data_IF_467650127787
#
_entry.id   IF_467650127787
#
_cell.length_a   1.000
_cell.length_b   1.000
_cell.length_c   1.000
_cell.angle_alpha   90.00
_cell.angle_beta   90.00
_cell.angle_gamma   90.00
#
_symmetry.space_group_name_H-M   'P 1'
#
loop_
_entity.id
_entity.type
_entity.pdbx_description
1 polymer ?
#
# COMPACT_ATOMS: atom_id res chain seq x y z
N UNK A 1 -4.41 3.03 23.69
CA UNK A 1 -5.03 3.34 22.39
C UNK A 1 -6.64 2.82 22.01
N UNK A 2 -7.27 3.51 21.84
CA UNK A 2 -8.73 3.35 20.91
C UNK A 2 -8.84 2.20 19.93
N UNK A 3 -9.28 1.57 19.62
CA UNK A 3 -9.11 1.01 18.28
C UNK A 3 -10.01 2.40 17.51
N UNK A 4 -9.81 2.30 16.04
CA UNK A 4 -9.89 3.45 15.19
C UNK A 4 -11.19 2.48 14.19
N UNK A 5 -12.13 2.50 15.01
CA UNK A 5 -13.66 2.00 14.22
C UNK A 5 -13.84 2.11 12.99
N UNK A 6 -13.20 3.55 12.53
CA UNK A 6 -13.66 3.67 10.72
C UNK A 6 -12.41 3.22 9.77
N UNK A 7 -11.38 3.16 10.56
CA UNK A 7 -10.72 2.12 9.56
C UNK A 7 -10.84 0.71 9.42
N UNK A 8 -11.27 -0.05 10.29
CA UNK A 8 -11.56 -1.26 10.14
C UNK A 8 -13.45 -1.21 9.41
N UNK A 9 -14.00 -0.62 9.64
CA UNK A 9 -15.21 0.15 8.52
C UNK A 9 -14.50 0.43 6.91
N UNK A 10 -13.68 1.48 7.07
CA UNK A 10 -12.99 1.38 5.53
C UNK A 10 -12.05 0.16 4.98
N UNK A 11 -11.74 -0.50 5.77
CA UNK A 11 -11.42 -2.27 5.19
C UNK A 11 -12.66 -2.73 4.67
N UNK A 12 -13.64 -2.82 5.80
CA UNK A 12 -14.90 -3.91 5.66
C UNK A 12 -15.21 -2.94 4.24
N UNK A 13 -15.69 -2.02 3.83
CA UNK A 13 -15.83 -1.58 2.31
C UNK A 13 -15.21 -1.27 1.37
N UNK A 14 -13.68 -1.69 1.35
CA UNK A 14 -12.47 -1.85 0.29
C UNK A 14 -13.17 -4.06 0.40
N UNK A 15 -13.45 -4.56 1.20
CA UNK A 15 -13.41 -5.93 0.86
C UNK A 15 -14.79 -6.48 0.16
N UNK A 16 -16.04 -5.26 0.24
CA UNK A 16 -17.13 -5.64 -0.24
C UNK A 16 -16.91 -4.88 -1.64
N UNK A 17 -16.15 -4.37 -1.91
CA UNK A 17 -16.10 -3.57 -3.37
C UNK A 17 -15.30 -4.86 -3.88
N UNK A 18 -14.35 -4.84 -3.62
CA UNK A 18 -13.30 -5.93 -4.22
C UNK A 18 -14.09 -7.35 -4.47
N UNK A 19 -14.63 -7.41 -3.43
CA UNK A 19 -15.49 -9.30 -3.54
C UNK A 19 -16.72 -8.77 -4.97
N UNK A 20 -17.27 -7.85 -4.78
CA UNK A 20 -17.94 -7.20 -5.72
C UNK A 20 -17.33 -7.07 -7.23
N UNK A 21 -16.31 -6.75 -7.67
CA UNK A 21 -15.59 -6.28 -8.53
C UNK A 21 -15.50 -7.86 -9.04
N UNK A 22 -14.10 -8.94 -8.43
CA UNK A 22 -14.26 -10.41 -8.79
C UNK A 22 -15.51 -10.75 -8.96
N UNK A 23 -16.79 -11.00 -8.26
CA UNK A 23 -17.93 -11.82 -8.71
C UNK A 23 -18.32 -11.50 -10.10
N UNK A 24 -18.48 -10.22 -10.60
CA UNK A 24 -18.91 -9.04 -11.81
C UNK A 24 -17.89 -9.91 -12.98
N UNK A 25 -16.38 -9.92 -12.72
CA UNK A 25 -15.64 -10.16 -13.79
C UNK A 25 -15.73 -11.69 -13.75
N UNK A 26 -16.40 -12.51 -12.85
CA UNK A 26 -15.92 -14.04 -13.43
C UNK A 26 -17.62 -14.53 -13.44
N UNK A 27 -18.68 -13.99 -12.97
CA UNK A 27 -19.41 -14.43 -13.11
C UNK A 27 -20.80 -13.55 -14.02
N UNK A 28 -20.46 -12.61 -14.65
CA UNK A 28 -21.44 -11.53 -15.28
C UNK A 28 -21.15 -12.41 -16.78
N UNK A 29 -21.67 -12.43 -18.11
CA UNK A 29 -22.26 -13.19 -19.26
C UNK A 29 -21.22 -11.67 -20.14
N UNK A 30 -20.66 -11.81 -21.11
CA UNK A 30 -20.53 -10.75 -21.96
C UNK A 30 -21.18 -9.38 -22.29
N UNK A 31 -22.74 -10.14 -22.39
CA UNK A 31 -23.87 -9.16 -22.40
C UNK A 31 -24.42 -8.23 -21.79
N UNK A 32 -23.97 -8.84 -20.00
CA UNK A 32 -24.19 -8.19 -18.42
C UNK A 32 -23.59 -7.06 -18.90
N UNK A 33 -21.91 -7.37 -18.88
CA UNK A 33 -20.83 -6.63 -18.75
C UNK A 33 -20.70 -5.29 -19.69
N UNK A 34 -21.94 -5.21 -20.71
CA UNK A 34 -22.65 -4.13 -21.41
C UNK A 34 -23.50 -2.82 -20.63
N UNK A 35 -23.84 -3.85 -19.84
CA UNK A 35 -24.81 -2.76 -18.97
C UNK A 35 -24.31 -1.36 -18.59
N UNK A 36 -25.39 -0.21 -18.11
CA UNK A 36 -25.12 0.78 -17.60
C UNK A 36 -24.71 1.02 -16.25
N UNK A 37 -25.08 -0.57 -16.11
CA UNK A 37 -25.18 -1.17 -14.06
C UNK A 37 -23.80 -1.16 -13.71
N UNK A 38 -23.09 -2.00 -15.09
CA UNK A 38 -22.03 -2.71 -14.64
C UNK A 38 -20.83 -1.77 -14.99
N UNK A 39 -21.31 -0.68 -15.72
CA UNK A 39 -19.94 -0.04 -16.28
C UNK A 39 -20.16 1.13 -14.93
N UNK A 40 -21.17 1.33 -14.61
CA UNK A 40 -20.55 2.84 -12.59
C UNK A 40 -20.59 1.68 -11.88
N UNK A 41 -20.43 0.00 -11.75
CA UNK A 41 -20.41 -0.88 -10.54
C UNK A 41 -18.80 -0.80 -10.66
N UNK A 42 -18.62 -0.66 -11.98
CA UNK A 42 -16.62 -0.26 -12.10
C UNK A 42 -15.50 0.61 -11.56
N UNK A 43 -16.18 2.13 -11.24
CA UNK A 43 -16.18 3.15 -10.60
C UNK A 43 -15.80 2.31 -9.48
N UNK A 44 -17.05 1.84 -8.67
CA UNK A 44 -16.66 0.94 -7.21
C UNK A 44 -15.50 0.07 -6.96
N UNK A 45 -14.67 -0.64 -8.46
CA UNK A 45 -14.47 -1.59 -8.37
C UNK A 45 -12.62 -0.99 -8.37
N UNK A 46 -12.50 0.15 -8.84
CA UNK A 46 -11.34 0.92 -8.84
C UNK A 46 -10.98 1.16 -7.78
N UNK A 47 -11.13 0.96 -6.97
CA UNK A 47 -11.46 1.81 -4.66
C UNK A 47 -10.49 0.51 -4.42
N UNK A 48 -10.70 -0.47 -4.25
CA UNK A 48 -10.45 -1.09 -3.00
C UNK A 48 -8.61 -1.08 -3.22
N UNK A 49 -8.38 -1.63 -4.15
CA UNK A 49 -6.35 -1.74 -4.26
C UNK A 49 -6.01 -0.42 -3.91
N UNK A 50 -5.81 0.76 -4.56
CA UNK A 50 -5.64 1.78 -3.60
C UNK A 50 -6.04 2.34 -2.00
N UNK A 51 -7.07 1.58 -1.72
CA UNK A 51 -7.61 1.66 0.02
C UNK A 51 -6.90 0.86 0.66
N UNK A 52 -6.69 -0.37 0.00
CA UNK A 52 -6.04 -1.41 0.87
C UNK A 52 -4.48 -0.88 1.20
N UNK A 53 -3.61 -0.51 0.67
CA UNK A 53 -2.51 0.10 0.25
C UNK A 53 -2.73 1.47 0.99
N UNK A 54 -3.63 2.51 0.96
CA UNK A 54 -3.51 2.91 1.81
C UNK A 54 -3.88 2.93 3.36
N UNK A 55 -4.74 2.01 3.78
CA UNK A 55 -5.03 1.48 4.34
C UNK A 55 -4.05 0.47 5.74
N UNK A 56 -3.08 -0.22 4.63
CA UNK A 56 -2.00 -0.49 5.40
C UNK A 56 -0.57 0.62 6.02
N UNK A 57 -0.70 1.27 5.17
CA UNK A 57 0.26 2.73 5.27
C UNK A 57 -0.17 3.49 6.79
N UNK A 58 -1.87 3.57 6.72
CA UNK A 58 -2.16 4.12 8.42
C UNK A 58 -1.94 2.67 9.50
N UNK A 59 -2.00 1.39 9.13
CA UNK A 59 -1.93 0.67 9.99
C UNK A 59 -0.55 0.24 10.40
N UNK A 60 0.39 0.27 9.29
CA UNK A 60 1.77 0.41 9.54
C UNK A 60 2.35 1.44 10.77
N UNK A 61 1.70 2.87 10.57
CA UNK A 61 2.00 3.93 11.38
C UNK A 61 1.75 3.87 12.73
N UNK A 62 0.40 3.00 12.66
CA UNK A 62 -0.20 3.09 14.37
C UNK A 62 0.89 2.08 15.26
N UNK A 63 1.25 0.76 14.41
CA UNK A 63 2.27 -0.13 15.13
C UNK A 63 3.57 0.34 15.03
N UNK A 64 4.10 1.39 14.64
CA UNK A 64 5.59 1.80 14.35
C UNK A 64 4.98 2.93 15.74
N UNK A 65 4.23 4.18 15.69
CA UNK A 65 4.39 4.70 16.76
C UNK A 65 4.10 3.84 17.90
N UNK A 66 3.34 2.94 18.27
CA UNK A 66 2.89 2.26 19.47
C UNK A 66 4.40 1.29 19.74
N UNK A 67 4.99 1.15 19.11
CA UNK A 67 6.48 0.74 19.73
C UNK A 67 7.55 1.63 19.71
N UNK A 68 7.36 2.91 19.06
CA UNK A 68 8.19 3.86 19.98
C UNK A 68 7.67 4.66 21.12
N UNK A 69 6.49 4.97 21.02
CA UNK A 69 5.92 4.73 22.73
C UNK A 69 6.49 3.53 23.77
N UNK A 70 6.89 2.56 23.49
CA UNK A 70 7.05 1.63 24.53
C UNK A 70 9.14 1.54 24.45
N UNK A 71 9.67 2.64 24.09
CA UNK A 71 10.55 2.61 23.82
C UNK A 71 11.56 1.41 23.01
N UNK A 72 10.85 0.80 22.30
CA UNK A 72 11.44 0.13 21.34
C UNK A 72 12.83 0.45 19.96
N UNK A 73 14.12 -0.19 20.22
CA UNK A 73 15.09 0.74 19.20
C UNK A 73 14.73 1.04 17.68
N UNK A 74 14.97 1.81 17.36
CA UNK A 74 14.29 1.66 15.70
C UNK A 74 15.27 0.57 15.08
N UNK A 75 16.02 -0.05 15.26
CA UNK A 75 16.52 -1.14 14.44
C UNK A 75 15.50 -2.38 14.26
N UNK A 76 14.85 -2.36 15.96
CA UNK A 76 14.11 -3.75 16.25
C UNK A 76 12.51 -3.40 15.85
N UNK A 77 12.29 -2.03 15.45
CA UNK A 77 11.04 -1.88 14.24
C UNK A 77 11.37 -2.00 13.24
N UNK A 78 12.16 -1.72 12.71
CA UNK A 78 12.38 -1.40 11.30
C UNK A 78 12.58 -3.56 10.73
N UNK A 79 12.89 -4.38 11.64
CA UNK A 79 13.21 -5.65 11.75
C UNK A 79 12.30 -6.30 12.18
N UNK A 80 11.05 -5.33 12.75
CA UNK A 80 10.07 -6.34 12.75
C UNK A 80 8.80 -5.98 11.30
N UNK A 81 8.92 -4.77 11.03
CA UNK A 81 7.97 -4.33 10.01
C UNK A 81 8.41 -4.62 8.51
N UNK A 82 9.61 -5.33 8.31
CA UNK A 82 9.95 -6.01 7.44
C UNK A 82 10.35 -7.17 7.15
N UNK A 83 10.60 -7.95 7.89
CA UNK A 83 9.70 -9.41 8.39
C UNK A 83 8.14 -9.58 7.95
N UNK A 84 7.47 -8.49 8.36
CA UNK A 84 6.22 -9.00 8.78
C UNK A 84 5.73 -8.85 7.11
N UNK A 85 6.10 -7.04 6.55
CA UNK A 85 6.01 -7.46 4.47
C UNK A 85 7.21 -8.33 3.95
N UNK A 86 7.95 -8.81 4.13
CA UNK A 86 8.58 -10.28 3.51
C UNK A 86 7.39 -11.33 3.52
N UNK A 87 7.42 -11.66 4.94
CA UNK A 87 5.91 -13.01 5.26
C UNK A 87 4.95 -12.83 4.16
N UNK A 88 4.46 -11.35 3.75
CA UNK A 88 3.35 -10.95 3.10
C UNK A 88 3.69 -11.19 1.86
N UNK A 89 5.30 -10.45 0.82
CA UNK A 89 5.53 -11.06 0.00
C UNK A 89 5.46 -12.48 -0.23
N UNK A 90 6.38 -13.14 0.46
CA UNK A 90 6.10 -14.50 -0.05
C UNK A 90 4.52 -15.37 0.16
N UNK A 91 3.83 -14.63 1.34
CA UNK A 91 2.16 -15.36 0.65
C UNK A 91 2.06 -15.12 -0.90
N UNK A 92 2.09 -14.03 -1.35
CA UNK A 92 1.82 -13.04 -2.28
C UNK A 92 2.47 -14.23 -3.54
N UNK A 93 3.74 -14.66 -3.38
CA UNK A 93 4.11 -16.05 -4.47
C UNK A 93 3.50 -16.95 -3.83
N UNK A 94 3.05 -17.55 -3.38
CA UNK A 94 2.95 -18.43 -2.81
C UNK A 94 1.52 -18.85 -3.65
N UNK A 95 0.78 -17.95 -3.13
CA UNK A 95 -1.13 -17.26 -4.33
C UNK A 95 -0.51 -18.10 -5.55
N UNK A 96 0.41 -17.02 -6.49
CA UNK A 96 0.82 -17.41 -7.31
C UNK A 96 1.33 -18.31 -7.74
N UNK A 97 1.79 -19.04 -7.17
CA UNK A 97 1.90 -20.92 -7.41
C UNK A 97 0.93 -21.71 -7.21
N UNK A 98 -0.22 -21.10 -6.85
CA UNK A 98 -1.26 -21.44 -6.59
C UNK A 98 -2.08 -21.94 -7.02
N UNK A 99 -2.00 -20.58 -7.91
CA UNK A 99 -3.08 -20.40 -9.27
C UNK A 99 -2.24 -20.64 -10.32
N UNK A 100 -1.16 -21.02 -10.73
CA UNK A 100 -0.65 -21.63 -11.64
C UNK A 100 -0.48 -23.05 -11.72
N UNK A 101 -0.66 -23.19 -10.51
CA UNK A 101 -1.52 -25.14 -10.52
C UNK A 101 -2.59 -25.40 -10.70
N UNK A 102 -3.31 -24.45 -10.53
CA UNK A 102 -5.02 -24.87 -10.82
C UNK A 102 -5.03 -24.57 -12.22
N UNK A 103 -4.39 -23.51 -12.88
CA UNK A 103 -4.22 -23.09 -13.86
C UNK A 103 -3.62 -23.66 -14.84
N UNK A 104 -2.72 -25.05 -14.62
CA UNK A 104 -1.83 -25.84 -15.28
C UNK A 104 -1.23 -25.66 -16.88
N UNK A 105 -2.69 -26.06 -17.29
CA UNK A 105 -2.61 -26.18 -18.72
C UNK A 105 -3.12 -25.31 -19.43
N UNK A 106 -2.99 -23.97 -18.54
CA UNK A 106 -4.02 -22.75 -19.29
C UNK A 106 -2.84 -21.56 -19.04
N UNK A 107 -2.12 -21.13 -18.09
CA UNK A 107 -1.76 -20.67 -17.71
C UNK A 107 -0.09 -20.75 -18.03
N UNK A 108 0.61 -19.66 -18.59
CA UNK A 108 1.92 -19.73 -19.05
C UNK A 108 2.69 -19.38 -17.38
N UNK A 109 3.89 -20.21 -17.76
CA UNK A 109 4.83 -20.38 -16.48
C UNK A 109 5.18 -18.99 -16.19
N UNK A 110 5.33 -17.96 -17.13
CA UNK A 110 5.45 -16.62 -16.88
C UNK A 110 4.14 -16.01 -15.80
N UNK A 111 3.45 -16.39 -15.23
CA UNK A 111 2.64 -15.75 -14.20
C UNK A 111 2.96 -16.24 -13.08
N UNK A 112 3.89 -17.37 -13.04
CA UNK A 112 4.65 -17.52 -11.30
C UNK A 112 5.51 -16.27 -10.87
N UNK A 113 5.80 -15.08 -11.53
CA UNK A 113 6.77 -14.06 -11.62
C UNK A 113 5.68 -12.88 -12.09
N UNK A 114 4.52 -12.60 -11.96
CA UNK A 114 3.89 -12.00 -11.84
C UNK A 114 3.64 -11.11 -10.39
N UNK A 115 3.43 -9.41 -10.75
CA UNK A 115 3.33 -9.09 -9.59
C UNK A 115 1.62 -8.58 -9.45
N UNK A 116 0.94 -8.69 -7.92
CA UNK A 116 0.25 -9.09 -7.55
C UNK A 116 -0.16 -8.39 -6.24
N UNK A 117 -1.23 -7.78 -5.82
CA UNK A 117 -1.29 -6.82 -5.04
C UNK A 117 -0.82 -7.34 -3.10
N UNK A 118 -0.58 -8.56 -3.12
CA UNK A 118 -0.35 -8.95 -2.00
C UNK A 118 1.66 -8.98 -1.82
N UNK A 119 2.02 -9.29 -3.22
CA UNK A 119 3.49 -9.01 -3.50
C UNK A 119 3.83 -7.42 -3.22
N UNK A 120 2.48 -6.43 -3.73
CA UNK A 120 2.82 -5.12 -3.49
C UNK A 120 2.62 -4.61 -2.03
N UNK A 121 1.31 -5.11 -1.78
CA UNK A 121 1.42 -4.82 -0.26
C UNK A 121 3.06 -5.15 0.80
N UNK A 122 3.29 -6.21 0.46
CA UNK A 122 4.43 -6.66 1.33
C UNK A 122 5.63 -6.15 0.88
N UNK A 123 5.86 -5.15 -0.56
CA UNK A 123 6.93 -4.66 -0.74
C UNK A 123 6.63 -3.39 0.12
N UNK A 124 6.03 -2.94 -0.55
CA UNK A 124 4.90 -1.29 0.39
C UNK A 124 6.11 -1.42 1.67
N UNK A 125 5.32 -2.35 2.51
CA UNK A 125 5.86 -2.83 3.39
C UNK A 125 6.92 -2.36 4.17
N UNK A 126 7.80 -3.36 3.26
CA UNK A 126 9.58 -3.16 3.13
C UNK A 126 9.85 -1.86 3.54
N UNK A 127 9.40 -1.32 2.29
CA UNK A 127 10.02 0.23 2.09
C UNK A 127 9.74 1.30 2.37
N UNK A 128 8.33 1.34 3.42
CA UNK A 128 8.17 1.99 4.70
C UNK A 128 9.21 1.64 5.77
N UNK A 129 9.04 -0.08 6.02
CA UNK A 129 10.08 -0.12 6.93
C UNK A 129 11.29 0.37 6.61
N UNK A 130 12.65 0.51 6.09
CA UNK A 130 13.06 0.87 5.35
C UNK A 130 13.08 2.84 5.88
N UNK A 131 11.85 3.39 5.69
CA UNK A 131 11.88 4.53 5.24
C UNK A 131 11.66 5.04 6.70
N UNK A 132 10.94 4.91 7.65
CA UNK A 132 10.73 4.40 8.78
C UNK A 132 12.32 4.75 9.37
N UNK A 133 13.01 3.35 9.22
CA UNK A 133 14.10 3.59 9.81
C UNK A 133 15.13 4.70 9.64
N UNK A 134 15.24 4.80 8.46
CA UNK A 134 15.97 6.11 7.61
C UNK A 134 15.99 7.42 8.69
N UNK A 135 14.44 7.70 8.45
CA UNK A 135 14.13 9.16 8.72
C UNK A 135 14.02 9.12 10.58
N UNK A 136 14.03 7.41 11.18
CA UNK A 136 14.04 7.96 12.49
C UNK A 136 15.35 8.53 13.48
N UNK A 137 15.15 9.31 14.55
CA UNK A 137 16.40 9.71 15.22
C UNK A 137 16.78 8.58 16.42
N UNK A 138 17.47 8.59 16.90
CA UNK A 138 18.59 7.51 18.16
C UNK A 138 17.35 7.54 19.11
N UNK A 139 16.73 6.16 19.21
CA UNK A 139 15.76 6.21 20.60
C UNK A 139 16.95 6.62 21.88
N UNK A 140 16.47 7.65 22.67
CA UNK A 140 17.32 7.91 24.10
C UNK A 140 17.02 6.84 24.92
N UNK A 141 17.84 6.88 25.79
CA UNK A 141 18.07 5.85 27.22
C UNK A 141 16.52 6.37 28.39
N UNK A 142 16.82 7.84 28.26
CA UNK A 142 15.99 8.65 29.37
C UNK A 142 14.36 8.83 29.04
N UNK A 143 13.24 8.08 29.56
CA UNK A 143 12.40 8.64 30.03
C UNK A 143 11.53 9.89 29.32
N UNK A 144 12.02 10.87 29.64
CA UNK A 144 11.86 12.76 29.76
C UNK A 144 12.08 13.01 28.09
N UNK A 145 13.23 12.22 27.58
CA UNK A 145 13.63 12.60 26.57
C UNK A 145 12.99 12.28 25.21
N UNK A 146 12.72 10.85 26.07
CA UNK A 146 11.73 9.69 24.89
C UNK A 146 10.54 10.49 24.19
N UNK A 147 9.49 11.06 24.80
CA UNK A 147 8.52 12.06 24.17
C UNK A 147 9.10 12.30 23.31
N UNK A 148 9.83 13.58 23.36
CA UNK A 148 10.43 14.31 22.40
C UNK A 148 10.84 13.42 21.63
N UNK A 149 11.69 12.35 21.27
CA UNK A 149 12.32 11.80 20.50
C UNK A 149 11.22 11.71 19.56
N UNK A 150 10.24 10.51 20.42
CA UNK A 150 8.92 10.06 19.30
C UNK A 150 7.71 10.94 18.71
N UNK A 151 7.68 12.02 19.25
CA UNK A 151 7.64 13.15 18.58
C UNK A 151 8.07 13.99 16.77
N UNK A 152 9.17 14.45 17.14
CA UNK A 152 10.66 14.50 16.19
C UNK A 152 10.61 13.36 15.19
N UNK A 153 10.55 12.03 15.34
CA UNK A 153 10.50 10.86 15.01
C UNK A 153 9.13 10.85 14.02
N UNK A 154 7.86 10.86 14.71
CA UNK A 154 6.78 11.18 13.99
C UNK A 154 6.93 12.11 13.07
N UNK A 155 6.68 13.48 13.24
CA UNK A 155 6.92 14.48 12.45
C UNK A 155 8.05 14.07 11.07
N UNK A 156 9.34 13.69 11.36
CA UNK A 156 10.06 13.46 9.98
C UNK A 156 9.07 12.30 9.37
N UNK A 157 8.84 11.52 9.99
CA UNK A 157 7.77 10.12 9.34
C UNK A 157 6.40 10.73 8.67
N UNK A 158 6.01 11.80 8.82
CA UNK A 158 4.71 12.43 7.98
C UNK A 158 5.79 12.80 6.81
N UNK A 159 6.49 13.88 6.87
CA UNK A 159 7.23 14.07 5.91
C UNK A 159 8.09 13.29 4.85
N UNK A 160 8.83 12.23 5.51
CA UNK A 160 9.39 11.02 4.98
C UNK A 160 8.45 10.36 3.84
N UNK A 161 6.96 10.25 4.53
CA UNK A 161 5.91 9.65 3.92
C UNK A 161 5.50 10.48 2.52
N UNK A 162 4.71 11.87 2.81
CA UNK A 162 4.51 13.05 1.56
C UNK A 162 5.73 12.81 0.72
N UNK A 163 7.08 12.87 0.74
CA UNK A 163 8.09 12.90 0.17
C UNK A 163 8.03 11.78 -0.74
N UNK A 164 7.80 10.43 -0.25
CA UNK A 164 8.43 9.32 -0.74
C UNK A 164 6.60 9.31 -1.78
N UNK A 165 5.55 9.43 -1.34
CA UNK A 165 4.30 9.21 -2.10
C UNK A 165 4.73 10.09 -3.16
N UNK A 166 4.46 11.77 -2.90
CA UNK A 166 4.65 12.54 -4.28
C UNK A 166 6.20 12.18 -5.34
N UNK A 167 7.11 11.66 -4.52
CA UNK A 167 8.46 11.03 -5.76
C UNK A 167 8.10 10.06 -6.15
N UNK A 168 7.00 9.11 -5.92
CA UNK A 168 6.43 7.99 -6.71
C UNK A 168 5.55 8.36 -7.45
N UNK A 169 4.61 9.39 -7.33
CA UNK A 169 3.85 10.33 -8.15
C UNK A 169 4.41 10.48 -9.57
N UNK A 170 5.46 12.03 -9.24
CA UNK A 170 6.30 12.53 -9.77
C UNK A 170 6.80 11.91 -11.06
N UNK A 171 8.06 10.71 -10.58
CA UNK A 171 8.37 9.67 -11.19
C UNK A 171 7.73 8.58 -12.19
N UNK A 172 6.51 8.25 -11.90
CA UNK A 172 5.53 7.29 -12.51
C UNK A 172 5.40 7.93 -14.07
N UNK A 173 5.06 8.71 -14.45
CA UNK A 173 5.11 9.23 -15.99
C UNK A 173 6.58 8.69 -16.50
N UNK A 174 7.69 8.91 -15.99
CA UNK A 174 8.48 8.77 -16.72
C UNK A 174 9.01 7.52 -16.94
N UNK A 175 8.96 6.88 -15.57
CA UNK A 175 9.18 5.38 -15.89
C UNK A 175 8.55 4.69 -16.66
N UNK A 176 7.04 5.01 -17.33
CA UNK A 176 6.12 4.32 -17.90
C UNK A 176 6.39 4.91 -19.56
N UNK A 177 6.95 5.70 -19.52
CA UNK A 177 7.11 6.37 -21.24
C UNK A 177 8.53 6.60 -21.75
N UNK A 178 9.56 7.80 -20.90
CA UNK A 178 10.52 8.10 -21.87
C UNK A 178 11.95 7.25 -20.77
N UNK A 179 11.74 6.96 -19.74
CA UNK A 179 12.75 6.37 -19.16
C UNK A 179 12.54 5.15 -18.46
N UNK A 180 12.22 4.08 -19.29
CA UNK A 180 11.46 2.76 -19.27
C UNK A 180 12.92 2.68 -18.99
N UNK A 181 12.60 1.16 -17.64
CA UNK A 181 14.28 0.69 -17.27
C UNK A 181 14.51 -0.88 -18.00
N UNK A 182 14.69 -0.57 -19.46
CA UNK A 182 14.52 -1.65 -20.58
C UNK A 182 15.65 -2.67 -20.24
N UNK A 183 16.95 -2.63 -19.63
CA UNK A 183 17.74 -3.12 -19.08
C UNK A 183 17.49 -4.33 -18.24
N UNK A 184 16.78 -4.28 -17.55
CA UNK A 184 16.34 -5.23 -16.66
C UNK A 184 15.63 -6.36 -17.20
N UNK A 185 15.68 -7.82 -16.21
CA UNK A 185 15.27 -8.84 -16.67
C UNK A 185 13.69 -8.06 -16.14
N UNK A 186 12.82 -8.85 -17.90
CA UNK A 186 11.42 -8.50 -17.48
C UNK A 186 10.35 -8.95 -16.13
N UNK A 187 10.90 -9.60 -14.84
CA UNK A 187 10.36 -9.49 -13.60
C UNK A 187 10.33 -8.82 -12.87
N UNK A 188 11.96 -8.20 -13.24
CA UNK A 188 12.21 -6.81 -12.05
C UNK A 188 10.94 -5.69 -12.66
N UNK A 189 11.21 -5.78 -14.08
CA UNK A 189 10.23 -4.28 -14.64
C UNK A 189 9.23 -4.38 -14.41
N UNK A 190 8.95 -5.46 -14.36
CA UNK A 190 7.20 -5.83 -14.15
C UNK A 190 7.22 -4.98 -12.64
N UNK A 191 7.76 -5.54 -11.85
CA UNK A 191 7.53 -4.85 -10.18
C UNK A 191 7.66 -3.30 -9.95
N UNK A 192 8.96 -2.92 -11.31
CA UNK A 192 8.75 -0.86 -10.88
C UNK A 192 7.58 -0.79 -11.79
N UNK A 193 7.34 -1.37 -12.85
CA UNK A 193 6.11 -0.43 -13.83
C UNK A 193 5.62 -1.44 -14.95
N UNK A 194 5.19 -2.37 -14.21
CA UNK A 194 3.83 -3.64 -14.84
C UNK A 194 4.43 -3.73 -16.23
N UNK A 195 5.64 -3.58 -16.35
CA UNK A 195 5.73 -4.59 -17.56
C UNK A 195 5.52 -5.74 -17.49
N UNK A 196 5.13 -6.80 -18.49
CA UNK A 196 5.11 -7.89 -18.77
C UNK A 196 6.04 -8.64 -19.60
N UNK A 197 5.66 -9.83 -19.70
CA UNK A 197 6.25 -10.95 -20.58
C UNK A 197 6.28 -10.28 -22.48
N UNK A 198 4.95 -9.44 -22.45
CA UNK A 198 4.68 -8.64 -24.16
C UNK A 198 5.63 -7.52 -24.32
N UNK A 199 6.26 -6.94 -22.79
CA UNK A 199 6.69 -5.62 -23.68
C UNK A 199 6.13 -4.48 -23.25
N UNK A 200 4.73 -4.39 -22.66
CA UNK A 200 3.43 -3.35 -22.83
C UNK A 200 3.10 -3.62 -21.00
N UNK A 201 3.43 -2.72 -20.49
CA UNK A 201 2.59 -2.08 -19.40
C UNK A 201 0.89 -3.06 -19.25
N UNK A 202 1.14 -3.78 -18.35
CA UNK A 202 -0.42 -4.72 -17.54
C UNK A 202 -1.35 -4.06 -17.27
N UNK A 203 -2.64 -3.30 -17.28
CA UNK A 203 -3.59 -2.41 -16.57
C UNK A 203 -3.38 -3.25 -15.50
N UNK A 204 -3.79 -4.33 -15.51
CA UNK A 204 -4.35 -5.25 -14.12
C UNK A 204 -2.90 -5.76 -13.01
N UNK A 205 -1.39 -5.41 -13.37
CA UNK A 205 -0.85 -5.27 -12.49
C UNK A 205 -0.72 -4.34 -11.88
N UNK A 206 0.33 -4.80 -10.36
CA UNK A 206 -0.02 -3.72 -9.09
C UNK A 206 1.78 -3.53 -9.28
N UNK A 207 2.26 -2.69 -10.14
CA UNK A 207 3.66 -2.32 -10.55
C UNK A 207 4.31 -1.80 -8.91
N UNK A 208 5.14 -0.79 -8.34
CA UNK A 208 5.91 -0.27 -7.54
C UNK A 208 5.36 0.98 -7.68
N UNK A 209 5.40 1.46 -9.40
CA UNK A 209 4.67 3.13 -9.59
C UNK A 209 3.26 2.34 -10.37
N UNK A 210 2.38 3.35 -10.20
CA UNK A 210 2.40 4.72 -9.07
C UNK A 210 1.55 3.61 -7.65
N UNK A 211 1.48 2.81 -7.98
CA UNK A 211 0.71 1.86 -6.64
C UNK A 211 1.56 2.64 -5.12
N UNK A 212 2.01 2.34 -4.53
CA UNK A 212 3.36 2.98 -3.55
C UNK A 212 2.65 3.65 -3.22
N UNK A 213 2.80 4.84 -4.01
CA UNK A 213 2.36 6.36 -3.48
C UNK A 213 1.31 6.30 -2.40
N UNK A 214 0.32 5.30 -2.47
CA UNK A 214 -0.69 5.11 -1.63
C UNK A 214 -0.77 4.60 -0.26
N UNK A 215 0.38 3.78 -0.13
CA UNK A 215 1.16 3.02 1.38
C UNK A 215 1.62 4.39 1.74
N UNK A 216 2.60 5.00 0.89
CA UNK A 216 3.78 6.54 1.74
C UNK A 216 2.88 7.25 1.82
N UNK A 217 1.69 7.95 1.22
CA UNK A 217 0.27 9.14 1.43
C UNK A 217 -0.60 8.34 3.02
N UNK A 218 -0.70 6.81 2.87
CA UNK A 218 -1.23 6.31 4.08
C UNK A 218 -0.63 6.29 5.71
N UNK A 219 1.11 6.17 5.46
CA UNK A 219 1.92 5.99 6.26
C UNK A 219 2.36 7.84 6.98
N UNK A 220 1.78 8.66 5.99
CA UNK A 220 1.98 10.14 6.42
C UNK A 220 0.61 10.06 7.37
N UNK A 221 -0.88 10.23 6.85
CA UNK A 221 -1.66 10.05 7.63
C UNK A 221 -1.87 9.27 8.89
N UNK A 222 -1.76 8.51 8.79
CA UNK A 222 -1.36 7.52 9.76
C UNK A 222 -0.42 8.08 11.03
N UNK A 223 0.44 8.79 10.49
CA UNK A 223 1.12 9.16 11.92
C UNK A 223 1.13 10.39 12.12
N UNK A 224 0.17 11.46 11.24
CA UNK A 224 -0.64 12.56 11.01
C UNK A 224 -1.73 11.93 12.11
N UNK A 225 -2.61 11.12 12.53
CA UNK A 225 -3.63 10.97 13.57
C UNK A 225 -3.01 10.81 15.00
N UNK A 226 -1.90 11.23 14.83
CA UNK A 226 -1.29 10.87 16.33
C UNK A 226 -1.20 12.34 17.22
N UNK A 227 -1.18 13.45 15.88
CA UNK A 227 -0.78 14.79 16.45
C UNK A 227 -2.25 15.45 17.23
N UNK A 228 -1.04 16.62 18.08
CA UNK A 228 -2.75 17.24 18.69
C UNK A 228 -3.21 18.14 17.61
N UNK A 229 -3.07 18.24 16.51
CA UNK A 229 -3.91 18.81 15.08
C UNK A 229 -5.02 17.87 14.79
N UNK A 230 -5.05 16.43 14.61
CA UNK A 230 -5.67 15.91 14.06
C UNK A 230 -6.72 15.57 15.27
N UNK A 231 -6.33 15.38 16.48
CA UNK A 231 -7.39 15.14 17.57
C UNK A 231 -8.23 16.35 17.45
N UNK A 232 -7.89 17.81 17.71
CA UNK A 232 -8.70 18.97 17.82
C UNK A 232 -9.73 19.03 16.31
N UNK A 233 -9.20 18.36 15.35
CA UNK A 233 -9.90 17.87 14.10
C UNK A 233 -10.86 17.13 13.57
N UNK A 234 -10.91 15.92 14.69
CA UNK A 234 -11.38 14.38 14.74
C UNK A 234 -12.60 14.40 13.39
N UNK A 235 -13.54 15.32 13.81
CA UNK A 235 -14.85 15.46 12.69
C UNK A 235 -14.21 15.82 11.31
N UNK A 236 -13.58 16.65 11.08
CA UNK A 236 -12.89 17.28 10.06
C UNK A 236 -11.91 16.66 9.06
N UNK A 237 -10.94 15.68 10.02
CA UNK A 237 -10.44 14.95 9.85
C UNK A 237 -11.22 13.37 8.63
N UNK A 238 -12.24 13.20 9.16
CA UNK A 238 -13.08 11.57 9.19
C UNK A 238 -13.59 12.61 7.75
N UNK A 239 -14.11 13.68 7.46
CA UNK A 239 -14.72 14.31 6.38
C UNK A 239 -13.58 14.29 5.17
N UNK A 240 -12.65 14.46 5.66
CA UNK A 240 -11.47 14.26 4.33
C UNK A 240 -11.18 13.07 4.13
N UNK A 241 -10.80 12.43 4.74
CA UNK A 241 -10.21 10.97 4.54
C UNK A 241 -11.30 10.24 3.66
N UNK A 242 -12.98 10.56 4.36
CA UNK A 242 -13.66 9.93 3.20
C UNK A 242 -14.13 10.75 1.62
N UNK A 243 -13.76 11.84 1.79
CA UNK A 243 -13.32 12.59 0.27
C UNK A 243 -12.47 12.33 -0.37
N UNK A 244 -11.20 12.24 0.54
CA UNK A 244 -10.20 11.45 -0.37
C UNK A 244 -9.87 10.14 -0.32
N UNK A 245 -10.89 9.38 0.04
CA UNK A 245 -10.85 7.72 -0.36
C UNK A 245 -11.76 7.74 -1.94
N UNK A 246 -12.74 8.84 -1.58
CA UNK A 246 -14.09 8.55 -3.16
C UNK A 246 -13.36 9.52 -3.86
N UNK A 247 -12.04 10.06 -4.27
CA UNK A 247 -11.91 10.70 -5.03
C UNK A 247 -10.33 10.05 -5.73
N UNK A 248 -10.08 8.96 -4.98
CA UNK A 248 -9.11 8.01 -5.56
C UNK A 248 -9.46 6.90 -6.63
#
# INVERSE_FOLDING_TARGET
MKRLAYVDWMRGLACVLMFQTHCYDSWLSPEARKSTLYVWSQLGGTLPAPLFLFLSGISFALVTERLREKGTARREIAKTTIRRGAEIFALGLLFRVQEYALGYRWSPWTDLLRVDILNMLGLSMMLMGILCWLSAGRTPANASVLSQSVKASRDRGILAGLLAAALVAIVTPLLWTTHRPRRLPWPLESYINGVHVFGTPQPWLFPLFPWSAFAFAGLAVGFFLFTGIARRMEGITFAALGAAGALA
#
